data_IF_132354449723
#
_entry.id   IF_132354449723
#
_cell.length_a   1.000
_cell.length_b   1.000
_cell.length_c   1.000
_cell.angle_alpha   90.00
_cell.angle_beta   90.00
_cell.angle_gamma   90.00
#
_symmetry.space_group_name_H-M   'P 1'
#
loop_
_entity.id
_entity.type
_entity.pdbx_description
1 polymer ?
#
# COMPACT_ATOMS: atom_id res chain seq x y z
N UNK A 1 19.74 -33.45 3.95
CA UNK A 1 20.14 -33.49 2.42
C UNK A 1 19.33 -35.52 2.03
N UNK A 2 18.71 -35.09 1.90
CA UNK A 2 17.75 -36.04 0.75
C UNK A 2 16.24 -35.74 0.69
N UNK A 3 15.55 -34.42 0.04
CA UNK A 3 14.81 -33.47 0.00
C UNK A 3 15.01 -32.79 -1.12
N UNK A 4 15.91 -32.35 -1.37
CA UNK A 4 16.59 -31.41 -2.51
C UNK A 4 16.88 -31.73 -3.43
N UNK A 5 16.59 -32.99 -4.26
CA UNK A 5 16.68 -33.21 -5.81
C UNK A 5 15.44 -32.86 -6.20
N UNK A 6 14.09 -33.40 -5.07
CA UNK A 6 12.71 -33.51 -5.70
C UNK A 6 12.03 -32.34 -5.86
N UNK A 7 12.28 -31.86 -4.97
CA UNK A 7 11.45 -30.43 -5.45
C UNK A 7 12.88 -29.66 -6.81
N UNK A 8 13.57 -29.50 -7.00
CA UNK A 8 13.91 -29.21 -8.24
C UNK A 8 13.51 -29.28 -9.43
N UNK A 9 13.13 -31.14 -9.44
CA UNK A 9 12.36 -31.02 -10.56
C UNK A 9 11.01 -31.26 -10.65
N UNK A 10 10.03 -30.58 -9.63
CA UNK A 10 8.93 -30.27 -9.49
C UNK A 10 8.99 -28.65 -10.22
N UNK A 11 10.04 -27.81 -10.23
CA UNK A 11 10.25 -26.66 -10.45
C UNK A 11 10.36 -26.45 -11.82
N UNK A 12 11.21 -27.67 -12.45
CA UNK A 12 11.70 -27.65 -13.83
C UNK A 12 10.07 -27.87 -15.00
N UNK A 13 9.59 -28.58 -14.12
CA UNK A 13 8.45 -29.10 -15.18
C UNK A 13 7.08 -27.68 -15.12
N UNK A 14 7.25 -26.84 -14.45
CA UNK A 14 6.07 -25.41 -13.98
C UNK A 14 7.27 -24.77 -15.53
N UNK A 15 8.46 -24.95 -15.57
CA UNK A 15 9.23 -23.90 -16.79
C UNK A 15 8.62 -24.02 -18.23
N UNK A 16 7.76 -24.88 -18.23
CA UNK A 16 7.42 -25.81 -19.68
C UNK A 16 6.09 -25.04 -20.36
N UNK A 17 5.61 -24.22 -19.25
CA UNK A 17 4.11 -23.80 -19.78
C UNK A 17 3.90 -22.19 -20.15
N UNK A 18 4.27 -21.99 -20.74
CA UNK A 18 3.92 -20.53 -21.52
C UNK A 18 2.14 -20.61 -21.69
N UNK A 19 1.37 -20.91 -20.88
CA UNK A 19 -0.41 -21.09 -21.03
C UNK A 19 -0.53 -19.19 -21.09
N UNK A 20 -0.47 -18.45 -22.26
CA UNK A 20 -0.94 -17.44 -22.40
C UNK A 20 -2.34 -17.90 -21.54
N UNK A 21 -2.99 -17.37 -20.92
CA UNK A 21 -4.23 -17.64 -20.10
C UNK A 21 -4.92 -16.42 -21.16
N UNK A 22 -5.52 -17.83 -22.04
CA UNK A 22 -7.42 -17.48 -22.47
C UNK A 22 -8.05 -17.27 -21.75
N UNK A 23 -8.01 -16.21 -20.66
CA UNK A 23 -9.65 -16.41 -19.75
C UNK A 23 -10.18 -15.91 -21.03
N UNK A 24 -11.19 -15.97 -20.93
CA UNK A 24 -12.20 -15.25 -21.76
C UNK A 24 -13.33 -14.43 -20.50
N UNK A 25 -11.90 -13.69 -20.17
CA UNK A 25 -12.80 -13.14 -18.76
C UNK A 25 -12.73 -11.81 -19.15
N UNK A 26 -13.92 -10.93 -19.13
CA UNK A 26 -13.74 -9.49 -19.47
C UNK A 26 -12.71 -8.76 -18.67
N UNK A 27 -11.74 -8.34 -19.03
CA UNK A 27 -10.87 -7.64 -18.86
C UNK A 27 -11.62 -5.86 -18.78
N UNK A 28 -11.03 -5.04 -17.87
CA UNK A 28 -11.74 -3.78 -17.37
C UNK A 28 -10.17 -2.94 -17.41
N UNK A 29 -10.38 -1.83 -17.45
CA UNK A 29 -10.07 -0.26 -17.54
C UNK A 29 -8.77 -0.26 -15.92
N UNK A 30 -8.02 -0.27 -15.57
CA UNK A 30 -7.39 0.33 -14.21
C UNK A 30 -6.59 1.71 -14.24
N UNK A 31 -6.87 2.91 -13.76
CA UNK A 31 -6.30 3.43 -13.41
C UNK A 31 -4.50 3.31 -12.53
N UNK A 32 -3.85 4.01 -13.38
CA UNK A 32 -2.19 4.14 -12.86
C UNK A 32 -2.03 5.13 -12.33
N UNK A 33 -2.10 5.89 -11.36
CA UNK A 33 -1.56 6.90 -10.96
C UNK A 33 0.06 6.70 -10.50
N UNK A 34 0.40 7.74 -10.16
CA UNK A 34 1.92 7.86 -10.31
C UNK A 34 2.46 7.37 -8.27
N UNK A 35 1.27 6.83 -7.68
CA UNK A 35 1.69 5.99 -6.47
C UNK A 35 1.29 4.70 -6.29
N UNK A 36 0.67 4.09 -7.51
CA UNK A 36 0.65 2.83 -8.12
C UNK A 36 1.46 1.60 -8.05
N UNK A 37 2.40 1.89 -7.83
CA UNK A 37 3.82 1.22 -7.56
C UNK A 37 3.92 1.34 -6.51
N UNK A 38 3.50 2.22 -5.52
CA UNK A 38 3.68 1.50 -3.95
C UNK A 38 2.58 0.31 -3.42
N UNK A 39 1.66 0.62 -4.55
CA UNK A 39 0.83 -1.05 -3.72
C UNK A 39 1.78 -2.31 -5.01
N UNK A 40 1.80 -1.85 -6.18
CA UNK A 40 2.07 -3.20 -7.20
C UNK A 40 3.89 -3.07 -7.50
N UNK A 41 4.80 -1.89 -7.26
CA UNK A 41 5.88 -2.18 -7.86
C UNK A 41 6.94 -2.47 -7.09
N UNK A 42 8.04 -2.03 -7.19
CA UNK A 42 9.15 -2.06 -6.93
C UNK A 42 10.18 -0.91 -6.11
N UNK A 43 10.06 -0.85 -4.60
CA UNK A 43 10.32 0.39 -4.06
C UNK A 43 11.95 1.05 -4.09
N UNK A 44 12.89 -0.43 -4.55
CA UNK A 44 14.40 0.01 -4.74
C UNK A 44 14.53 1.00 -5.83
N UNK A 45 13.92 1.17 -6.69
CA UNK A 45 14.22 2.06 -7.66
C UNK A 45 13.18 2.74 -8.65
N UNK A 46 11.99 2.96 -7.24
CA UNK A 46 11.14 4.13 -7.94
C UNK A 46 11.38 5.44 -6.76
N UNK A 47 11.76 6.50 -7.88
CA UNK A 47 12.14 7.60 -7.73
C UNK A 47 11.54 8.92 -7.12
N UNK A 48 10.03 8.25 -7.43
CA UNK A 48 9.02 9.33 -7.64
C UNK A 48 8.41 9.22 -6.37
N UNK A 49 8.79 8.09 -5.54
CA UNK A 49 8.00 7.94 -3.89
C UNK A 49 9.52 8.55 -3.00
N UNK A 50 10.72 8.65 -3.66
CA UNK A 50 11.98 9.63 -3.34
C UNK A 50 12.04 11.52 -3.12
N UNK A 51 10.78 11.37 -4.03
CA UNK A 51 10.86 13.46 -4.47
C UNK A 51 10.38 14.13 -2.96
N UNK A 52 10.88 15.04 -2.23
CA UNK A 52 10.37 15.39 -1.33
C UNK A 52 8.90 15.76 -1.49
N UNK A 53 7.65 16.06 -2.25
CA UNK A 53 6.54 16.73 -2.60
C UNK A 53 5.83 15.51 -2.59
N UNK A 54 6.13 14.49 -3.16
CA UNK A 54 5.24 13.37 -3.25
C UNK A 54 5.31 12.59 -1.89
N UNK A 55 6.27 12.59 -0.78
CA UNK A 55 6.62 12.26 0.35
C UNK A 55 6.03 12.81 1.09
N UNK A 56 5.82 14.35 1.05
CA UNK A 56 4.34 15.29 1.30
C UNK A 56 3.35 14.85 1.54
N UNK A 57 2.85 14.83 0.26
CA UNK A 57 1.21 14.27 -0.21
C UNK A 57 1.09 12.97 0.31
N UNK A 58 2.02 11.86 0.37
CA UNK A 58 1.84 10.78 0.82
C UNK A 58 1.42 10.66 2.57
N UNK A 59 2.28 11.57 2.82
CA UNK A 59 2.64 11.94 4.44
C UNK A 59 0.98 12.11 4.85
N UNK A 60 0.99 13.45 4.35
CA UNK A 60 -0.36 13.93 5.00
C UNK A 60 -2.03 13.28 4.48
N UNK A 61 -1.76 12.07 3.36
CA UNK A 61 -2.87 11.33 2.98
C UNK A 61 -2.99 10.35 3.95
N UNK A 62 -1.71 9.73 4.58
CA UNK A 62 -1.60 8.93 5.39
C UNK A 62 -2.30 9.51 6.90
N UNK A 63 -1.83 10.23 7.07
CA UNK A 63 -1.80 11.29 8.28
C UNK A 63 -3.65 11.20 8.61
N UNK A 64 -3.84 12.08 7.16
CA UNK A 64 -5.21 12.05 7.71
C UNK A 64 -6.20 11.41 7.45
N UNK A 65 -5.67 9.54 6.70
CA UNK A 65 -6.49 8.34 7.59
C UNK A 65 -6.43 8.11 8.86
N UNK A 66 -4.92 8.28 9.24
CA UNK A 66 -4.65 7.66 10.78
C UNK A 66 -4.08 6.78 10.47
N UNK A 67 -2.36 6.59 10.98
CA UNK A 67 -1.88 5.91 10.94
C UNK A 67 -2.16 4.55 11.39
N UNK A 68 -2.84 4.70 12.83
CA UNK A 68 -3.35 3.48 13.91
C UNK A 68 -4.49 2.38 12.87
N UNK A 69 -5.18 2.75 11.53
CA UNK A 69 -5.73 2.58 10.95
C UNK A 69 -5.36 2.26 9.67
N UNK A 70 -3.96 2.00 9.13
CA UNK A 70 -2.94 1.42 8.09
C UNK A 70 -1.80 0.74 8.97
N UNK A 71 -1.61 0.73 10.23
CA UNK A 71 -0.46 -0.36 10.46
C UNK A 71 -1.49 -1.50 11.52
N UNK A 72 -0.70 -2.68 10.82
CA UNK A 72 -1.39 -3.99 11.59
C UNK A 72 -0.57 -4.38 12.50
N UNK A 73 -1.20 -5.26 13.56
CA UNK A 73 0.08 -5.74 14.84
C UNK A 73 0.80 -6.93 14.16
N UNK A 74 1.16 -7.26 13.41
CA UNK A 74 1.84 -7.87 12.54
C UNK A 74 3.11 -6.89 12.12
N UNK A 75 2.94 -5.91 11.73
CA UNK A 75 4.07 -4.77 11.12
C UNK A 75 4.92 -4.60 12.68
N UNK A 76 3.94 -3.89 13.66
CA UNK A 76 4.02 -2.96 14.75
C UNK A 76 4.81 -4.09 15.23
N UNK A 77 4.54 -5.08 15.93
CA UNK A 77 5.13 -6.13 16.82
C UNK A 77 6.36 -7.22 16.54
N UNK A 78 6.21 -7.50 15.21
CA UNK A 78 7.12 -8.40 14.45
C UNK A 78 8.98 -8.21 15.10
N UNK A 79 9.65 -9.09 15.40
CA UNK A 79 10.90 -8.64 15.20
C UNK A 79 11.55 -8.19 14.41
N UNK A 80 11.22 -8.41 12.85
CA UNK A 80 11.87 -7.93 12.08
C UNK A 80 10.78 -7.36 10.74
N UNK A 81 11.06 -6.64 9.91
CA UNK A 81 10.53 -5.77 9.15
C UNK A 81 10.72 -6.82 7.93
N UNK A 82 9.39 -7.20 7.40
CA UNK A 82 9.44 -7.90 5.50
C UNK A 82 8.86 -7.13 4.89
N UNK A 83 8.54 -5.89 3.91
CA UNK A 83 7.74 -5.27 3.30
C UNK A 83 8.38 -5.39 1.61
N UNK A 84 7.70 -6.14 0.79
CA UNK A 84 8.36 -6.31 -0.35
C UNK A 84 9.34 -7.16 -0.77
N UNK A 85 10.32 -6.12 -1.07
CA UNK A 85 11.97 -7.46 -1.29
C UNK A 85 13.03 -6.83 -0.24
N UNK A 86 12.70 -6.09 0.57
CA UNK A 86 12.87 -5.05 1.89
C UNK A 86 12.97 -5.97 3.37
N UNK A 87 14.01 -6.86 3.52
CA UNK A 87 14.35 -7.41 5.22
C UNK A 87 14.85 -6.28 5.89
N UNK A 88 14.60 -6.19 7.31
CA UNK A 88 15.26 -5.58 8.21
C UNK A 88 14.98 -6.38 9.21
N UNK A 89 16.33 -6.72 9.75
CA UNK A 89 16.24 -7.68 11.15
C UNK A 89 16.19 -6.65 12.45
N UNK A 90 15.02 -6.31 12.21
CA UNK A 90 14.83 -5.18 13.77
C UNK A 90 13.56 -5.19 13.58
N UNK A 91 12.54 -4.65 15.29
CA UNK A 91 10.89 -4.21 15.19
C UNK A 91 11.12 -3.10 14.85
N UNK A 92 9.63 -2.73 14.12
CA UNK A 92 9.70 -1.27 13.69
C UNK A 92 9.35 -0.07 14.81
N UNK A 93 8.92 -0.29 15.59
CA UNK A 93 9.73 0.77 16.39
C UNK A 93 10.57 1.40 17.44
N UNK A 94 11.67 0.31 17.06
CA UNK A 94 13.33 0.72 17.72
C UNK A 94 13.73 1.05 16.22
N UNK A 95 13.72 0.34 15.52
CA UNK A 95 14.13 1.46 14.10
C UNK A 95 13.85 2.59 14.13
N UNK A 96 12.31 3.22 13.64
CA UNK A 96 12.10 4.46 14.12
C UNK A 96 12.38 5.05 14.84
N UNK A 97 12.42 4.48 16.10
CA UNK A 97 12.97 5.67 17.06
C UNK A 97 14.68 5.44 16.76
N UNK A 98 15.44 4.66 16.28
CA UNK A 98 16.91 4.58 16.32
C UNK A 98 17.24 6.00 15.25
N UNK A 99 16.40 5.82 14.34
CA UNK A 99 16.25 6.65 13.11
C UNK A 99 16.21 8.47 13.57
N UNK A 100 14.93 8.38 14.12
CA UNK A 100 14.70 9.74 15.02
C UNK A 100 15.90 9.85 15.90
N UNK A 101 16.13 9.22 16.91
CA UNK A 101 17.46 10.23 17.42
C UNK A 101 18.79 10.22 16.67
N UNK A 102 18.91 9.54 15.45
CA UNK A 102 19.99 9.85 14.78
C UNK A 102 20.77 10.83 13.77
N UNK A 103 19.27 11.45 13.55
CA UNK A 103 19.07 12.66 12.60
C UNK A 103 19.86 13.83 12.64
N UNK A 104 19.75 14.02 14.38
CA UNK A 104 20.57 15.30 14.57
C UNK A 104 22.07 14.91 14.64
N UNK A 105 22.27 13.80 15.19
CA UNK A 105 23.76 13.89 15.61
C UNK A 105 25.17 13.68 14.85
N UNK A 106 25.94 14.76 14.78
CA UNK A 106 27.25 14.94 14.31
C UNK A 106 27.91 13.66 13.46
N UNK A 107 27.88 12.66 14.50
CA UNK A 107 28.79 11.29 14.25
C UNK A 107 27.92 10.37 14.26
N UNK A 108 27.37 9.33 13.35
CA UNK A 108 26.62 8.36 13.43
C UNK A 108 27.72 7.17 13.49
N UNK A 109 27.63 6.36 14.54
CA UNK A 109 28.77 5.28 13.96
C UNK A 109 28.04 4.04 13.81
N UNK A 110 26.94 3.49 14.16
CA UNK A 110 26.34 2.06 13.12
C UNK A 110 25.88 2.58 11.62
N UNK A 111 26.56 2.12 10.98
CA UNK A 111 27.11 2.20 9.49
C UNK A 111 25.31 2.23 8.75
N UNK A 112 24.40 1.28 9.01
CA UNK A 112 23.28 1.51 8.67
C UNK A 112 22.90 2.76 9.09
N UNK A 113 22.33 3.94 9.71
CA UNK A 113 21.77 4.82 10.18
C UNK A 113 22.62 5.90 9.34
N UNK A 114 23.82 5.70 9.61
CA UNK A 114 24.39 6.77 8.17
C UNK A 114 24.19 6.43 7.28
N UNK A 115 24.37 5.90 6.60
CA UNK A 115 23.98 5.94 5.04
C UNK A 115 22.47 5.60 4.80
N UNK A 116 21.71 6.07 5.90
CA UNK A 116 20.45 5.96 5.51
C UNK A 116 20.22 7.61 5.28
N UNK A 117 21.02 8.25 6.09
CA UNK A 117 20.60 9.65 6.34
C UNK A 117 21.71 10.33 5.03
N UNK A 118 22.95 9.65 5.27
CA UNK A 118 23.29 10.36 3.97
C UNK A 118 22.58 10.05 2.57
N UNK A 119 22.11 9.36 2.36
CA UNK A 119 21.25 8.86 1.01
C UNK A 119 20.01 9.96 1.12
N UNK A 120 19.25 10.02 1.73
CA UNK A 120 18.72 10.89 2.26
C UNK A 120 18.42 12.20 1.64
N UNK A 121 19.76 12.75 2.50
CA UNK A 121 20.61 14.22 1.84
C UNK A 121 20.49 14.26 0.73
N UNK A 122 21.18 13.26 0.52
CA UNK A 122 21.75 13.12 -1.25
C UNK A 122 20.29 13.31 -2.51
N UNK A 123 19.42 12.66 -1.86
CA UNK A 123 17.77 12.77 -2.29
C UNK A 123 17.20 13.86 -1.83
N UNK A 124 17.96 14.77 -1.04
CA UNK A 124 17.03 16.46 -0.29
C UNK A 124 15.77 16.21 0.43
N UNK A 125 15.40 14.95 1.06
CA UNK A 125 14.41 14.59 1.43
C UNK A 125 14.23 14.20 2.90
N UNK A 126 15.74 14.08 3.59
CA UNK A 126 15.64 14.06 4.82
C UNK A 126 15.12 14.75 5.81
N UNK A 127 14.63 16.06 5.72
CA UNK A 127 14.04 16.68 6.40
C UNK A 127 12.38 16.44 6.51
N UNK A 128 12.04 16.22 5.45
CA UNK A 128 10.57 15.80 4.88
C UNK A 128 10.63 13.77 5.52
N UNK A 129 11.76 12.87 5.61
CA UNK A 129 11.52 12.30 6.18
C UNK A 129 11.97 11.45 7.69
N UNK A 130 12.44 12.90 8.08
CA UNK A 130 12.58 12.86 9.97
C UNK A 130 11.16 13.44 10.45
N UNK A 131 10.66 14.65 9.90
CA UNK A 131 8.93 14.91 10.03
C UNK A 131 8.34 13.49 10.12
N UNK A 132 8.21 12.59 9.19
CA UNK A 132 7.51 11.65 8.68
C UNK A 132 7.67 10.56 10.07
N UNK A 133 8.79 10.11 10.38
CA UNK A 133 9.31 9.74 11.07
C UNK A 133 9.01 9.94 12.92
N UNK A 134 8.56 11.27 13.06
CA UNK A 134 8.65 11.89 14.52
C UNK A 134 7.20 11.41 14.55
N UNK A 135 6.30 11.69 13.41
CA UNK A 135 4.86 11.64 13.63
C UNK A 135 4.56 10.33 13.72
N UNK A 136 5.09 9.25 13.15
CA UNK A 136 4.66 7.80 13.02
C UNK A 136 5.51 7.76 14.75
N UNK A 137 6.43 8.17 14.77
CA UNK A 137 6.66 7.57 16.48
C UNK A 137 5.64 7.80 17.69
N UNK A 138 4.98 9.74 17.34
CA UNK A 138 3.98 9.95 18.16
C UNK A 138 2.85 9.25 17.86
N UNK A 139 2.45 8.98 16.60
CA UNK A 139 1.66 7.80 16.67
C UNK A 139 1.04 6.59 17.72
N UNK A 140 2.09 6.23 17.44
CA UNK A 140 2.35 5.05 18.27
C UNK A 140 2.67 5.00 19.45
N UNK A 141 3.06 5.79 20.36
CA UNK A 141 3.58 6.47 21.85
C UNK A 141 2.62 6.71 22.06
N UNK A 142 1.51 7.50 21.67
CA UNK A 142 0.37 8.40 21.91
C UNK A 142 -0.61 7.62 21.93
N UNK A 143 -2.09 7.32 22.96
CA UNK A 143 -2.58 6.43 22.60
C UNK A 143 -3.91 7.49 21.46
N UNK A 144 -3.97 8.98 21.45
CA UNK A 144 -4.60 9.79 20.76
C UNK A 144 -3.60 10.03 19.49
N UNK A 145 -2.28 10.07 19.43
CA UNK A 145 -0.95 10.60 18.96
C UNK A 145 -2.03 10.37 16.91
N UNK A 146 -2.52 9.30 16.57
CA UNK A 146 -3.02 9.15 14.87
C UNK A 146 -3.96 10.10 15.51
N UNK A 147 -4.97 10.19 15.95
CA UNK A 147 -5.87 10.71 16.12
C UNK A 147 -5.79 12.67 15.94
N UNK A 148 -5.17 12.75 16.87
CA UNK A 148 -4.45 14.33 16.64
C UNK A 148 -4.02 14.43 15.39
N UNK A 149 -3.08 13.62 14.95
CA UNK A 149 -2.26 13.91 13.45
C UNK A 149 -3.40 14.05 12.40
N UNK A 150 -4.20 13.01 12.65
CA UNK A 150 -5.36 13.32 11.43
C UNK A 150 -6.23 14.59 11.15
N UNK A 151 -6.65 14.95 12.50
CA UNK A 151 -7.15 16.17 12.23
C UNK A 151 -5.79 17.59 12.18
N UNK A 152 -4.33 17.36 12.64
CA UNK A 152 -3.67 17.89 12.08
C UNK A 152 -3.11 18.07 10.60
N UNK A 153 -3.62 17.50 9.71
CA UNK A 153 -3.33 17.21 8.58
C UNK A 153 -3.67 18.27 7.47
N UNK A 154 -3.28 18.37 6.80
CA UNK A 154 -3.21 19.79 5.73
C UNK A 154 -3.96 19.27 4.55
N UNK A 155 -5.53 19.49 4.46
CA UNK A 155 -6.64 18.97 3.63
C UNK A 155 -6.00 19.36 1.96
N UNK A 156 -5.04 20.45 1.83
CA UNK A 156 -4.85 20.94 0.39
C UNK A 156 -3.43 20.03 -0.05
N UNK A 157 -2.77 19.10 0.90
CA UNK A 157 -1.62 18.09 0.03
C UNK A 157 -1.99 17.29 0.28
N UNK A 158 -3.55 16.64 0.71
CA UNK A 158 -3.84 15.60 0.79
C UNK A 158 -4.12 14.87 -0.92
N UNK A 159 -3.58 13.81 -1.09
CA UNK A 159 -3.66 13.04 -2.40
C UNK A 159 -4.86 12.37 -2.57
N UNK A 160 -6.29 12.68 -2.85
CA UNK A 160 -8.04 12.46 -2.53
C UNK A 160 -7.94 11.07 -3.46
N UNK A 161 -7.05 10.72 -4.55
CA UNK A 161 -7.29 9.59 -5.17
C UNK A 161 -6.87 8.68 -4.35
N UNK A 162 -5.66 8.43 -3.83
CA UNK A 162 -4.78 7.69 -2.65
C UNK A 162 -5.89 7.77 -1.51
N UNK A 163 -6.36 8.80 -1.03
CA UNK A 163 -7.56 8.65 0.21
C UNK A 163 -8.63 7.90 0.09
N UNK A 164 -9.06 7.43 -0.58
CA UNK A 164 -10.43 6.83 -1.44
C UNK A 164 -10.02 5.93 -1.50
N UNK A 165 -8.55 5.32 -2.41
CA UNK A 165 -8.17 4.31 -2.16
C UNK A 165 -7.93 3.39 -0.55
N UNK A 166 -7.32 4.08 0.13
CA UNK A 166 -7.05 3.41 1.60
C UNK A 166 -8.23 3.58 2.60
N UNK A 167 -9.02 4.60 2.55
CA UNK A 167 -10.47 4.12 3.11
C UNK A 167 -11.25 3.40 3.04
N UNK A 168 -11.15 2.33 1.52
CA UNK A 168 -11.65 1.52 1.11
C UNK A 168 -11.19 0.34 1.51
N UNK A 169 -9.85 0.21 1.37
CA UNK A 169 -9.07 -1.19 1.72
C UNK A 169 -8.97 -1.36 3.30
N UNK A 170 -8.85 -0.28 4.54
CA UNK A 170 -8.30 -0.39 5.39
C UNK A 170 -9.68 -0.17 6.04
N UNK A 171 -10.98 0.09 6.30
CA UNK A 171 -11.89 0.33 6.41
C UNK A 171 -12.22 -0.41 7.85
N UNK A 172 -12.62 0.13 8.57
CA UNK A 172 -12.86 -0.79 9.93
C UNK A 172 -14.45 -0.62 10.36
N UNK A 173 -15.42 0.18 9.43
CA UNK A 173 -16.92 0.12 9.49
C UNK A 173 -17.90 -1.26 8.86
N UNK A 174 -18.99 -1.35 9.85
CA UNK A 174 -19.85 -2.70 9.15
C UNK A 174 -19.88 -1.88 7.87
N UNK A 175 -19.37 -2.95 6.84
CA UNK A 175 -19.62 -2.87 5.43
C UNK A 175 -21.17 -3.12 4.96
N UNK A 176 -21.64 -2.21 4.55
CA UNK A 176 -23.41 -2.07 4.03
C UNK A 176 -23.57 -1.84 2.80
N UNK A 177 -24.87 -1.89 2.01
CA UNK A 177 -25.14 -1.76 0.52
C UNK A 177 -25.07 -0.75 0.08
N UNK A 178 -25.33 0.15 0.94
CA UNK A 178 -24.94 1.68 0.24
C UNK A 178 -23.80 2.27 0.31
N UNK A 179 -22.94 1.33 1.61
CA UNK A 179 -21.31 2.22 1.96
C UNK A 179 -20.39 1.02 0.17
N UNK A 180 -20.83 -0.12 0.39
CA UNK A 180 -20.53 -0.75 -0.96
C UNK A 180 -20.87 0.08 -2.35
N UNK A 181 -22.26 0.55 -2.52
CA UNK A 181 -22.06 1.08 -3.74
C UNK A 181 -21.54 2.35 -4.01
N UNK A 182 -21.46 3.19 -2.80
CA UNK A 182 -20.71 4.22 -2.67
C UNK A 182 -18.79 4.09 -3.12
N UNK A 183 -18.69 2.42 -2.43
CA UNK A 183 -16.85 2.34 -3.18
C UNK A 183 -16.66 1.94 -4.20
N UNK A 184 -17.79 1.42 -5.21
CA UNK A 184 -17.92 0.59 -6.13
C UNK A 184 -17.81 1.92 -7.60
N UNK A 185 -18.77 2.84 -7.05
CA UNK A 185 -18.98 4.02 -7.41
C UNK A 185 -17.67 5.22 -7.73
N UNK A 186 -16.90 4.90 -6.43
CA UNK A 186 -15.28 5.68 -6.00
C UNK A 186 -14.81 5.00 -7.30
N UNK A 187 -14.40 3.99 -7.15
CA UNK A 187 -13.72 3.35 -8.17
C UNK A 187 -13.60 3.49 -9.66
N UNK A 188 -14.86 3.15 -10.05
CA UNK A 188 -15.41 3.77 -11.43
C UNK A 188 -15.41 5.16 -11.50
N UNK A 189 -15.68 5.60 -10.56
CA UNK A 189 -15.11 7.34 -11.50
C UNK A 189 -13.48 7.52 -11.46
N UNK A 190 -12.89 7.31 -10.54
CA UNK A 190 -11.47 7.56 -10.69
C UNK A 190 -10.88 6.35 -11.77
N UNK A 191 -11.50 5.65 -12.21
CA UNK A 191 -11.13 4.71 -13.63
C UNK A 191 -10.22 3.12 -13.39
N UNK A 192 -11.00 2.68 -11.79
CA UNK A 192 -10.28 1.75 -11.12
C UNK A 192 -11.39 0.90 -11.66
N UNK A 193 -11.51 0.22 -12.84
CA UNK A 193 -12.69 -0.47 -13.13
C UNK A 193 -12.87 -1.75 -13.20
N UNK A 194 -11.39 -2.17 -13.08
CA UNK A 194 -10.79 -3.75 -12.94
C UNK A 194 -11.04 -4.25 -11.36
N UNK A 195 -10.48 -3.09 -10.23
CA UNK A 195 -10.76 -3.31 -9.23
C UNK A 195 -12.28 -2.81 -8.99
N UNK A 196 -13.13 -2.09 -9.37
CA UNK A 196 -14.80 -2.50 -9.14
C UNK A 196 -15.13 -3.25 -9.23
N UNK A 197 -14.93 -3.75 -10.65
CA UNK A 197 -15.67 -5.64 -10.98
C UNK A 197 -14.89 -6.46 -9.86
N UNK A 198 -14.07 -6.43 -9.27
CA UNK A 198 -13.80 -7.03 -8.05
C UNK A 198 -13.81 -7.34 -7.04
N UNK A 199 -14.84 -5.60 -6.47
CA UNK A 199 -15.75 -5.65 -5.18
C UNK A 199 -16.71 -6.62 -5.64
N UNK A 200 -17.06 -6.83 -7.08
CA UNK A 200 -18.65 -7.06 -7.37
C UNK A 200 -18.74 -8.40 -7.06
N UNK A 201 -17.30 -9.07 -7.44
CA UNK A 201 -17.28 -10.81 -7.51
C UNK A 201 -16.10 -11.68 -7.01
N UNK A 202 -14.79 -10.28 -6.94
CA UNK A 202 -13.72 -11.34 -6.55
C UNK A 202 -13.64 -10.72 -5.33
N UNK A 203 -14.43 -10.37 -4.12
CA UNK A 203 -14.13 -9.84 -2.85
C UNK A 203 -14.43 -10.70 -1.63
N UNK A 204 -14.06 -10.98 -0.88
CA UNK A 204 -14.99 -12.10 0.30
C UNK A 204 -15.52 -10.73 1.11
N UNK A 205 -15.00 -9.92 1.19
CA UNK A 205 -15.76 -8.52 2.07
C UNK A 205 -17.14 -8.18 1.70
N UNK A 206 -17.71 -8.64 0.44
CA UNK A 206 -18.10 -7.68 -0.27
C UNK A 206 -18.91 -8.88 -0.86
N UNK A 207 -18.72 -10.08 -0.74
CA UNK A 207 -19.63 -11.29 -1.37
C UNK A 207 -21.00 -11.20 -0.77
N UNK A 208 -21.45 -11.26 0.29
CA UNK A 208 -22.47 -11.32 1.33
C UNK A 208 -23.82 -10.47 0.71
N UNK A 209 -22.85 -9.42 -0.07
CA UNK A 209 -23.84 -8.02 -0.41
C UNK A 209 -25.26 -8.31 -1.30
N UNK A 210 -26.34 -7.81 -1.27
CA UNK A 210 -27.17 -7.96 -2.21
C UNK A 210 -27.65 -6.48 -2.81
N UNK A 211 -26.42 -6.59 -3.58
CA UNK A 211 -26.61 -5.55 -4.97
C UNK A 211 -26.88 -6.14 -5.98
N UNK A 212 -27.66 -5.06 -7.18
CA UNK A 212 -27.48 -5.35 -8.53
C UNK A 212 -25.99 -5.63 -9.40
N UNK A 213 -25.03 -6.71 -9.15
CA UNK A 213 -24.12 -6.94 -10.23
C UNK A 213 -24.24 -7.16 -11.56
N UNK A 214 -25.48 -7.23 -11.89
CA UNK A 214 -25.27 -7.43 -13.43
C UNK A 214 -25.46 -5.80 -13.88
N UNK A 215 -26.31 -4.91 -13.47
CA UNK A 215 -26.57 -3.71 -13.52
C UNK A 215 -25.19 -3.17 -13.83
N UNK A 216 -24.82 -3.29 -12.20
CA UNK A 216 -23.63 -2.67 -12.08
C UNK A 216 -22.19 -2.91 -13.01
N UNK A 217 -22.04 -3.86 -13.46
CA UNK A 217 -20.62 -4.68 -14.18
C UNK A 217 -21.07 -3.92 -15.21
N UNK A 218 -22.10 -3.53 -16.27
CA UNK A 218 -22.66 -3.15 -17.20
C UNK A 218 -22.00 -1.46 -17.33
N UNK A 219 -21.93 -1.15 -16.46
CA UNK A 219 -21.41 0.70 -16.60
C UNK A 219 -19.43 0.68 -16.31
N UNK A 220 -18.87 -0.83 -16.03
CA UNK A 220 -17.88 -0.50 -16.31
C UNK A 220 -16.90 -0.49 -17.61
N UNK A 221 -15.78 -0.04 -18.02
CA UNK A 221 -15.10 -0.15 -19.51
C UNK A 221 -13.89 -1.05 -19.65
N UNK A 222 -14.65 -1.61 -20.73
CA UNK A 222 -13.49 -3.33 -20.80
C UNK A 222 -12.37 -2.52 -21.39
N UNK A 223 -11.67 -3.74 -21.16
CA UNK A 223 -10.01 -3.26 -21.75
C UNK A 223 -9.41 -4.90 -22.75
N UNK A 224 -8.48 -4.70 -23.28
CA UNK A 224 -8.01 -5.24 -24.25
C UNK A 224 -7.48 -6.28 -23.64
N UNK A 225 -6.69 -6.05 -22.67
CA UNK A 225 -5.55 -6.55 -21.95
C UNK A 225 -5.82 -6.56 -20.37
N UNK A 226 -5.19 -7.46 -19.58
CA UNK A 226 -5.12 -7.62 -18.25
C UNK A 226 -4.02 -6.29 -17.84
N UNK A 227 -4.23 -5.75 -16.89
CA UNK A 227 -3.45 -5.14 -15.79
C UNK A 227 -3.52 -4.94 -14.83
N UNK A 228 -2.10 -4.92 -14.27
CA UNK A 228 -2.54 -5.05 -12.50
C UNK A 228 -3.74 -4.47 -12.27
N UNK A 229 -3.97 -4.71 -10.54
CA UNK A 229 -5.07 -3.79 -10.12
C UNK A 229 -5.08 -3.70 -8.67
N UNK A 230 -5.63 -2.61 -8.37
CA UNK A 230 -5.37 -2.20 -6.48
C UNK A 230 -5.87 -3.08 -6.05
N UNK A 231 -7.15 -2.86 -6.22
CA UNK A 231 -7.67 -4.20 -4.66
C UNK A 231 -7.99 -5.98 -6.16
N UNK A 232 -7.19 -6.54 -5.57
CA UNK A 232 -6.80 -8.00 -6.17
C UNK A 232 -8.12 -8.94 -5.94
N UNK A 233 -7.99 -10.10 -6.47
CA UNK A 233 -8.87 -11.09 -5.79
C UNK A 233 -8.80 -11.98 -5.15
N UNK A 234 -9.32 -11.50 -3.86
CA UNK A 234 -9.09 -12.74 -2.57
C UNK A 234 -9.92 -13.77 -2.39
N UNK A 235 -10.57 -14.05 -3.91
CA UNK A 235 -11.68 -15.46 -3.45
C UNK A 235 -11.18 -16.60 -3.72
N UNK A 236 -9.63 -16.41 -4.21
CA UNK A 236 -8.56 -17.97 -4.85
C UNK A 236 -7.86 -18.96 -3.71
#
# INVERSE_FOLDING_TARGET
MRRSLVYLLVVFTILSGCKKSNEDGNNYIEAKPLFFALHNGSWLDNKWIRDPKNLIAIHETLKNVGYMNLLDDEFLFDENINIHDIYINKQFGQLLDSLQLTYSQKSITKKYYREFWERRKKERNDSIVFVIIKDINFALKNKLGSGVLSIDSKPELVNDTLYHLLNIEYRSDSLNEQLALKDFETLRKLGFHQSAYNLLFNRYKYQDLKWNRDSLKKTLKHSKSYSEVWFQDDTK
#
